data_IF_989636459431
#
_entry.id   IF_989636459431
#
_cell.length_a   1.000
_cell.length_b   1.000
_cell.length_c   1.000
_cell.angle_alpha   90.00
_cell.angle_beta   90.00
_cell.angle_gamma   90.00
#
_symmetry.space_group_name_H-M   'P 1'
#
loop_
_entity.id
_entity.type
_entity.pdbx_description
1 polymer ?
#
# COMPACT_ATOMS: atom_id res chain seq x y z
N UNK A 1 -36.29 -20.13 27.90
CA UNK A 1 -35.84 -18.79 28.09
C UNK A 1 -34.85 -18.38 27.31
N UNK A 2 -35.20 -17.50 26.63
CA UNK A 2 -34.41 -17.22 25.36
C UNK A 2 -33.46 -15.90 26.28
N UNK A 3 -31.64 -15.98 26.15
CA UNK A 3 -31.15 -14.85 26.66
C UNK A 3 -31.33 -14.33 25.48
N UNK A 4 -31.54 -12.99 25.10
CA UNK A 4 -31.54 -11.92 24.37
C UNK A 4 -30.00 -11.77 24.61
N UNK A 5 -29.08 -11.79 23.59
CA UNK A 5 -28.18 -11.15 23.74
C UNK A 5 -28.39 -9.91 23.10
N UNK A 6 -27.74 -8.65 24.56
CA UNK A 6 -27.56 -7.33 24.28
C UNK A 6 -26.80 -7.20 23.42
N UNK A 7 -26.87 -6.70 22.23
CA UNK A 7 -25.56 -5.99 21.25
C UNK A 7 -25.49 -4.98 22.18
N UNK A 8 -24.01 -4.99 22.24
CA UNK A 8 -23.59 -3.17 23.27
C UNK A 8 -23.77 -2.23 21.99
N UNK A 9 -24.52 -1.11 22.96
CA UNK A 9 -24.87 -0.09 22.22
C UNK A 9 -23.56 0.48 21.19
N UNK A 10 -23.03 0.66 19.88
CA UNK A 10 -21.95 1.61 19.17
C UNK A 10 -21.39 2.74 20.24
N UNK A 11 -20.03 2.59 20.62
CA UNK A 11 -19.30 3.62 21.27
C UNK A 11 -20.07 4.84 20.59
N UNK A 12 -20.29 5.97 21.36
CA UNK A 12 -20.96 7.54 20.70
C UNK A 12 -19.65 8.03 20.94
N UNK A 13 -19.41 8.61 19.52
CA UNK A 13 -18.84 10.01 19.39
C UNK A 13 -18.57 11.41 20.09
N UNK A 14 -18.02 12.03 20.87
CA UNK A 14 -18.64 12.97 21.56
C UNK A 14 -17.76 14.04 20.48
N UNK A 15 -18.36 15.44 20.15
CA UNK A 15 -17.36 16.30 19.50
C UNK A 15 -16.45 15.52 19.10
N UNK A 16 -16.35 14.87 18.09
CA UNK A 16 -15.35 14.58 17.12
C UNK A 16 -14.67 14.70 16.16
N UNK A 17 -13.57 14.39 15.64
CA UNK A 17 -12.93 15.69 14.34
C UNK A 17 -12.57 14.00 14.02
N UNK A 18 -13.09 13.42 12.81
CA UNK A 18 -12.82 12.46 11.72
C UNK A 18 -10.94 13.34 11.12
N UNK A 19 -10.03 12.65 11.07
CA UNK A 19 -8.76 13.08 10.29
C UNK A 19 -7.75 12.50 8.81
N UNK A 20 -7.67 13.45 8.30
CA UNK A 20 -7.67 12.96 7.31
C UNK A 20 -5.82 13.35 6.72
N UNK A 21 -4.86 14.31 7.64
CA UNK A 21 -3.63 14.64 7.17
C UNK A 21 -3.32 15.83 7.94
N UNK A 22 -1.80 15.42 8.30
CA UNK A 22 -1.28 16.52 8.71
C UNK A 22 -0.49 17.27 7.85
N UNK A 23 -0.03 18.79 7.52
CA UNK A 23 0.43 19.36 6.83
C UNK A 23 1.24 20.66 7.10
N UNK A 24 2.37 20.97 6.63
CA UNK A 24 3.30 22.30 6.89
C UNK A 24 2.47 23.57 6.24
N UNK A 25 1.90 24.02 7.12
CA UNK A 25 1.14 25.38 6.36
C UNK A 25 2.11 26.48 6.38
N UNK A 26 3.25 26.63 6.45
CA UNK A 26 4.77 27.31 6.42
C UNK A 26 3.76 28.64 5.66
N UNK A 27 3.82 28.10 4.23
CA UNK A 27 3.95 29.11 3.61
C UNK A 27 2.33 29.15 2.42
N UNK A 28 1.92 29.08 2.99
CA UNK A 28 0.34 28.24 2.60
C UNK A 28 -1.06 29.33 2.88
N UNK A 29 -1.94 29.85 2.00
CA UNK A 29 -3.26 30.53 2.26
C UNK A 29 -4.39 29.79 2.91
N UNK A 30 -3.86 29.06 4.42
CA UNK A 30 -4.92 28.84 5.42
C UNK A 30 -6.75 28.49 4.72
N UNK A 31 -7.09 29.79 3.94
CA UNK A 31 -8.19 30.35 3.87
C UNK A 31 -8.83 29.79 3.07
N UNK A 32 -8.30 28.91 2.01
CA UNK A 32 -9.09 28.79 0.70
C UNK A 32 -9.41 26.89 0.00
N UNK A 33 -9.14 25.99 1.54
CA UNK A 33 -9.57 24.94 1.19
C UNK A 33 -10.95 24.58 0.76
N UNK A 34 -11.76 24.60 0.01
CA UNK A 34 -13.41 24.56 -0.02
C UNK A 34 -13.59 23.31 -0.31
N UNK A 35 -13.04 21.62 0.28
CA UNK A 35 -13.18 20.25 0.16
C UNK A 35 -14.05 19.80 0.81
N UNK A 36 -14.82 18.66 0.20
CA UNK A 36 -16.11 18.21 0.40
C UNK A 36 -15.36 17.00 0.88
N UNK A 37 -15.01 16.35 2.32
CA UNK A 37 -14.87 14.90 3.00
C UNK A 37 -16.03 13.87 2.60
N UNK A 38 -15.63 12.51 4.04
CA UNK A 38 -16.26 11.74 3.71
C UNK A 38 -18.00 12.18 4.28
N UNK A 39 -18.91 11.82 3.93
CA UNK A 39 -20.31 11.72 3.73
C UNK A 39 -20.89 13.35 3.53
N UNK A 40 -20.17 13.97 2.35
CA UNK A 40 -20.02 15.47 2.34
C UNK A 40 -19.94 16.51 3.71
N UNK A 41 -19.35 16.16 4.76
CA UNK A 41 -18.62 16.36 5.32
C UNK A 41 -18.08 18.29 5.30
N UNK A 42 -18.36 18.85 5.43
CA UNK A 42 -17.17 19.90 5.45
C UNK A 42 -15.93 20.36 5.94
N UNK A 43 -14.81 19.67 4.95
CA UNK A 43 -13.41 20.02 5.88
C UNK A 43 -13.28 21.13 6.32
N UNK A 44 -12.07 21.11 7.54
CA UNK A 44 -11.77 22.00 7.95
C UNK A 44 -10.38 22.15 8.39
N UNK A 45 -9.35 23.18 8.77
CA UNK A 45 -8.06 23.25 9.13
C UNK A 45 -8.29 23.37 10.74
N UNK A 46 -7.42 23.01 11.30
CA UNK A 46 -7.25 23.25 12.91
C UNK A 46 -5.53 23.19 12.94
N UNK A 47 -5.22 25.04 13.08
CA UNK A 47 -3.10 25.21 12.83
C UNK A 47 -2.71 25.53 14.40
N UNK A 48 -1.88 25.10 15.02
CA UNK A 48 -1.24 24.94 15.19
C UNK A 48 0.44 25.20 14.96
N UNK A 49 1.05 26.60 15.30
CA UNK A 49 1.75 27.36 14.71
C UNK A 49 1.89 27.51 13.09
N UNK A 50 3.19 26.36 12.45
CA UNK A 50 2.48 26.27 11.08
C UNK A 50 2.26 24.62 10.81
N UNK A 51 1.75 24.28 11.59
CA UNK A 51 1.51 22.97 11.42
C UNK A 51 -0.43 22.75 11.44
N UNK A 52 -0.55 22.29 10.29
CA UNK A 52 -1.98 22.20 10.28
C UNK A 52 -3.09 20.52 10.01
N UNK A 53 -3.84 20.62 10.86
CA UNK A 53 -4.52 19.16 10.77
C UNK A 53 -5.40 18.93 9.73
N UNK A 54 -5.69 18.75 8.99
CA UNK A 54 -6.78 18.34 8.22
C UNK A 54 -7.99 17.83 8.37
N UNK A 55 -9.13 18.13 8.77
CA UNK A 55 -10.31 17.41 9.58
C UNK A 55 -11.88 17.68 9.22
N UNK A 56 -12.60 17.37 9.61
CA UNK A 56 -14.36 17.33 9.84
C UNK A 56 -14.50 16.97 11.07
N UNK A 57 -16.01 17.45 11.38
CA UNK A 57 -16.74 17.14 12.47
C UNK A 57 -17.53 15.87 12.85
N UNK A 58 -17.44 14.98 13.19
CA UNK A 58 -18.53 13.95 13.66
C UNK A 58 -18.61 13.35 14.81
N UNK A 59 -20.05 13.20 14.44
CA UNK A 59 -20.08 12.48 15.89
C UNK A 59 -20.72 10.74 15.86
N UNK A 60 -20.09 10.08 14.53
CA UNK A 60 -20.78 8.80 14.26
C UNK A 60 -19.08 8.25 13.52
N UNK A 61 -18.97 6.86 14.19
CA UNK A 61 -17.53 5.82 13.38
C UNK A 61 -18.52 5.42 11.87
N UNK A 62 -17.29 5.41 11.14
CA UNK A 62 -17.83 4.95 9.37
C UNK A 62 -17.22 3.73 9.65
N UNK A 63 -18.43 2.92 10.23
CA UNK A 63 -18.38 1.26 10.28
C UNK A 63 -19.20 1.27 9.24
N UNK A 64 -19.33 0.04 8.43
CA UNK A 64 -20.40 -0.31 7.61
C UNK A 64 -20.11 -1.51 7.31
N UNK A 65 -21.37 -2.62 7.05
CA UNK A 65 -20.97 -3.88 6.25
C UNK A 65 -21.39 -3.93 4.53
N UNK A 66 -21.51 -2.91 4.42
CA UNK A 66 -21.80 -2.56 2.80
C UNK A 66 -20.42 -1.91 2.10
N UNK A 67 -20.10 -2.80 1.67
CA UNK A 67 -18.96 -2.11 0.71
C UNK A 67 -18.74 -1.72 -0.23
N UNK A 68 -20.07 -1.55 -0.82
CA UNK A 68 -19.88 -0.09 -1.80
C UNK A 68 -19.90 1.31 -0.52
N UNK A 69 -20.88 1.31 0.30
CA UNK A 69 -20.59 2.62 0.89
C UNK A 69 -18.96 2.76 1.53
N UNK A 70 -18.25 1.44 1.86
CA UNK A 70 -17.24 1.77 2.60
C UNK A 70 -16.06 1.79 0.91
N UNK A 71 -16.26 1.61 0.13
CA UNK A 71 -15.28 2.22 -0.85
C UNK A 71 -15.80 3.49 -1.33
N UNK A 72 -17.10 4.65 -1.37
CA UNK A 72 -17.16 5.79 -1.42
C UNK A 72 -16.48 6.65 -0.17
N UNK A 73 -16.58 5.75 1.01
CA UNK A 73 -16.04 7.08 1.91
C UNK A 73 -14.37 7.21 1.78
N UNK A 74 -13.92 5.44 1.67
CA UNK A 74 -12.48 5.34 0.82
C UNK A 74 -11.97 6.68 0.20
N UNK A 75 -12.96 6.27 -1.15
CA UNK A 75 -12.06 7.12 -2.24
C UNK A 75 -12.63 8.99 -1.71
N UNK A 76 -13.54 9.34 -0.92
CA UNK A 76 -13.70 11.07 -0.19
C UNK A 76 -12.43 11.10 0.11
N UNK A 77 -11.81 9.89 1.15
CA UNK A 77 -10.98 10.15 2.19
C UNK A 77 -9.71 10.69 1.33
N UNK A 78 -9.84 9.69 0.53
CA UNK A 78 -8.29 9.54 -0.26
C UNK A 78 -8.22 11.30 -1.22
N UNK A 79 -9.70 11.38 -1.62
CA UNK A 79 -9.61 12.73 -2.66
C UNK A 79 -9.09 13.64 -1.81
N UNK A 80 -9.81 14.19 -0.04
CA UNK A 80 -9.49 15.05 0.40
C UNK A 80 -7.87 15.11 0.51
N UNK A 81 -7.21 14.23 0.57
CA UNK A 81 -5.79 14.12 1.16
C UNK A 81 -5.36 14.83 -0.46
N UNK A 82 -5.55 13.73 -1.15
CA UNK A 82 -4.33 14.32 -2.51
C UNK A 82 -4.84 15.96 -2.87
N UNK A 83 -6.16 16.31 -2.57
CA UNK A 83 -6.43 17.90 -3.23
C UNK A 83 -5.44 18.85 -2.23
N UNK A 84 -4.96 18.19 -0.79
CA UNK A 84 -4.64 19.04 0.39
C UNK A 84 -3.09 18.56 -0.41
N UNK A 85 -2.99 17.73 -0.74
CA UNK A 85 -1.67 17.34 -1.05
C UNK A 85 -1.03 18.10 -2.75
N UNK A 86 -1.80 18.75 -3.12
CA UNK A 86 -1.37 19.52 -4.40
C UNK A 86 -1.79 21.06 -3.91
N UNK A 87 -1.90 21.40 -2.84
CA UNK A 87 -2.03 22.72 -1.95
C UNK A 87 -0.65 23.03 -1.33
N UNK A 88 -0.22 21.75 -0.65
CA UNK A 88 0.34 22.17 0.75
C UNK A 88 1.83 21.17 0.52
N UNK A 89 1.52 20.27 -0.33
CA UNK A 89 2.99 19.45 -0.70
C UNK A 89 2.61 17.99 0.14
N UNK A 90 3.47 17.18 0.16
CA UNK A 90 3.46 15.92 0.98
C UNK A 90 2.65 15.70 2.34
N UNK A 91 2.01 15.07 2.16
CA UNK A 91 0.86 15.53 3.63
C UNK A 91 1.66 14.29 4.17
N UNK A 92 0.91 13.92 6.16
CA UNK A 92 1.30 13.45 6.86
C UNK A 92 0.07 12.38 6.90
N UNK A 93 -0.29 11.04 5.92
CA UNK A 93 -2.03 11.16 6.48
C UNK A 93 -2.08 9.97 7.49
N UNK A 94 -3.39 10.25 7.95
CA UNK A 94 -4.15 9.36 8.72
C UNK A 94 -4.58 8.19 7.77
N UNK A 95 -5.05 7.22 8.63
CA UNK A 95 -5.64 5.59 7.82
C UNK A 95 -7.13 6.24 8.12
N UNK A 96 -7.99 5.68 7.24
CA UNK A 96 -9.05 5.81 7.30
C UNK A 96 -9.86 5.39 8.96
N UNK A 97 -11.02 6.21 9.15
CA UNK A 97 -11.84 6.42 10.23
C UNK A 97 -11.23 6.47 11.57
N UNK A 98 -9.56 7.16 11.23
CA UNK A 98 -8.93 7.85 12.65
C UNK A 98 -9.61 9.25 13.19
N UNK A 99 -10.33 8.98 14.47
CA UNK A 99 -11.31 9.95 15.33
C UNK A 99 -10.67 10.46 16.33
N UNK A 100 -10.21 11.80 16.92
CA UNK A 100 -10.14 12.47 17.97
C UNK A 100 -11.21 13.17 18.71
N UNK A 101 -11.70 12.93 19.86
CA UNK A 101 -12.78 13.79 20.20
C UNK A 101 -11.96 14.36 21.65
N UNK A 102 -13.01 15.47 21.78
CA UNK A 102 -12.90 16.97 21.79
C UNK A 102 -13.11 18.10 21.56
N UNK A 103 -13.09 17.54 20.13
CA UNK A 103 -13.14 19.13 19.31
C UNK A 103 -11.81 19.56 18.86
N UNK A 104 -11.45 20.76 18.26
CA UNK A 104 -10.58 21.38 17.78
C UNK A 104 -9.85 21.75 18.74
N UNK A 105 -10.02 21.89 20.48
CA UNK A 105 -9.41 22.25 20.73
C UNK A 105 -7.97 20.85 21.44
N UNK A 106 -9.07 19.84 21.41
CA UNK A 106 -8.35 18.36 21.39
C UNK A 106 -7.32 18.09 20.77
N UNK A 107 -7.52 18.77 19.08
CA UNK A 107 -6.38 18.50 18.17
C UNK A 107 -5.51 19.44 18.45
N UNK A 108 -5.89 20.19 18.65
CA UNK A 108 -4.59 21.44 18.96
C UNK A 108 -3.50 20.92 20.56
N UNK A 109 -4.36 20.57 21.26
CA UNK A 109 -3.51 19.60 22.38
C UNK A 109 -2.38 18.65 21.82
N UNK A 110 -3.36 17.81 20.98
CA UNK A 110 -2.80 16.60 20.38
C UNK A 110 -1.50 17.09 19.80
N UNK A 111 -1.34 18.26 19.18
CA UNK A 111 -0.28 18.48 18.18
C UNK A 111 0.45 19.02 18.87
N UNK A 112 0.28 19.68 19.77
CA UNK A 112 1.19 20.42 20.92
C UNK A 112 2.17 19.00 21.59
N UNK A 113 1.52 17.76 22.11
CA UNK A 113 2.14 17.21 22.66
C UNK A 113 3.10 15.95 21.62
N UNK A 114 2.80 16.11 20.46
CA UNK A 114 3.70 15.59 19.58
C UNK A 114 4.15 16.21 18.25
N UNK A 115 4.09 17.74 18.37
CA UNK A 115 4.71 18.84 17.85
C UNK A 115 6.07 18.27 17.14
N UNK A 116 7.20 17.76 18.14
CA UNK A 116 8.95 17.56 17.63
C UNK A 116 8.54 16.17 16.49
N UNK A 117 7.58 14.97 17.02
CA UNK A 117 7.52 14.09 16.04
C UNK A 117 6.81 14.30 14.49
N UNK A 118 5.75 15.02 14.52
CA UNK A 118 4.67 15.88 13.07
C UNK A 118 6.19 16.43 12.78
N UNK A 119 6.90 17.64 13.06
CA UNK A 119 7.88 18.41 12.47
C UNK A 119 8.83 17.14 11.81
N UNK A 120 9.41 16.36 12.33
CA UNK A 120 10.36 15.56 11.73
C UNK A 120 9.80 14.77 10.98
N UNK A 121 8.61 14.41 10.85
CA UNK A 121 8.14 13.43 10.02
C UNK A 121 7.49 14.04 8.72
N UNK A 122 7.40 15.32 9.20
CA UNK A 122 7.30 16.56 7.58
C UNK A 122 8.22 16.80 7.27
N UNK A 123 9.46 16.80 7.87
CA UNK A 123 10.65 17.55 6.84
C UNK A 123 11.08 16.14 6.38
N UNK A 124 11.28 15.07 7.14
CA UNK A 124 11.80 13.85 6.23
C UNK A 124 11.04 13.64 5.18
N UNK A 125 9.98 13.59 5.08
CA UNK A 125 8.84 13.36 4.45
C UNK A 125 8.40 14.56 2.97
N UNK A 126 9.25 15.87 2.92
CA UNK A 126 8.50 16.92 2.24
C UNK A 126 9.46 16.65 0.48
N UNK A 127 8.39 16.75 -0.19
CA UNK A 127 8.96 16.21 -2.00
C UNK A 127 8.84 14.61 -1.94
N UNK A 128 8.52 13.83 -0.77
CA UNK A 128 8.68 12.24 -1.16
C UNK A 128 7.12 11.94 -1.26
N UNK A 129 6.82 11.06 -2.16
CA UNK A 129 5.85 10.11 -1.94
C UNK A 129 6.01 8.76 -2.53
N UNK A 130 5.05 8.21 -1.65
CA UNK A 130 4.78 6.48 -1.64
C UNK A 130 4.40 6.11 -3.27
N UNK A 131 5.17 5.40 -3.89
CA UNK A 131 5.18 4.52 -4.65
C UNK A 131 4.60 2.91 -4.50
N UNK A 132 3.76 2.05 -4.84
CA UNK A 132 3.51 0.73 -4.85
C UNK A 132 3.46 -0.06 -6.16
N UNK A 133 5.18 -1.21 -5.84
CA UNK A 133 5.35 -1.60 -6.98
C UNK A 133 4.83 -3.41 -5.92
N UNK A 134 4.10 -4.01 -6.93
CA UNK A 134 3.34 -5.33 -7.15
C UNK A 134 4.24 -6.17 -8.22
N UNK A 135 5.33 -6.66 -7.72
CA UNK A 135 5.51 -7.79 -8.71
C UNK A 135 4.88 -9.11 -9.07
N UNK A 136 4.50 -9.44 -9.98
CA UNK A 136 3.41 -10.74 -9.97
C UNK A 136 4.36 -11.80 -11.36
N UNK A 137 3.79 -12.56 -11.22
CA UNK A 137 4.36 -13.65 -12.39
C UNK A 137 2.85 -14.56 -12.42
N UNK A 138 2.69 -15.05 -14.10
CA UNK A 138 1.99 -16.15 -14.46
C UNK A 138 2.85 -17.61 -14.33
N UNK A 139 2.63 -18.57 -13.53
CA UNK A 139 3.26 -19.63 -12.97
C UNK A 139 3.17 -20.20 -14.76
N UNK A 140 2.34 -20.64 -15.12
CA UNK A 140 2.32 -21.52 -16.25
C UNK A 140 3.39 -20.95 -17.30
N UNK A 141 3.36 -19.74 -17.85
CA UNK A 141 3.92 -18.91 -18.48
C UNK A 141 5.28 -19.27 -18.05
N UNK A 142 5.93 -18.85 -16.85
CA UNK A 142 7.54 -18.89 -16.44
C UNK A 142 7.73 -20.78 -16.45
N UNK A 143 7.09 -21.29 -15.78
CA UNK A 143 7.67 -23.46 -16.08
C UNK A 143 7.56 -23.47 -17.60
N UNK A 144 6.75 -22.85 -18.99
CA UNK A 144 6.75 -23.52 -19.72
C UNK A 144 8.41 -22.73 -20.47
N UNK A 145 8.75 -21.69 -20.04
CA UNK A 145 10.17 -20.98 -20.17
C UNK A 145 11.41 -21.83 -19.69
N UNK A 146 10.96 -21.95 -18.37
CA UNK A 146 12.11 -22.73 -17.66
C UNK A 146 12.44 -24.16 -18.04
N UNK A 147 11.02 -24.68 -18.73
CA UNK A 147 11.03 -26.35 -18.96
C UNK A 147 11.95 -26.40 -20.48
N UNK A 148 12.06 -24.71 -21.05
CA UNK A 148 12.73 -24.92 -22.41
C UNK A 148 14.13 -24.88 -22.28
N UNK A 149 14.19 -24.01 -21.04
CA UNK A 149 15.58 -23.11 -20.65
C UNK A 149 16.85 -24.85 -19.87
N UNK A 150 16.35 -25.51 -19.16
CA UNK A 150 16.60 -26.00 -18.03
C UNK A 150 17.34 -27.48 -18.92
N UNK A 151 18.31 -27.73 -19.12
CA UNK A 151 18.86 -28.97 -19.61
C UNK A 151 18.72 -29.92 -18.63
N UNK A 152 18.14 -29.95 -17.69
CA UNK A 152 18.14 -30.63 -16.29
C UNK A 152 16.96 -31.58 -16.47
N UNK A 153 16.35 -30.71 -16.81
CA UNK A 153 14.71 -30.87 -17.11
C UNK A 153 14.32 -30.95 -18.15
N UNK A 154 15.23 -31.05 -19.12
CA UNK A 154 15.20 -31.57 -20.66
C UNK A 154 15.49 -32.53 -20.54
N UNK A 155 16.51 -32.93 -19.64
CA UNK A 155 17.23 -34.57 -19.64
C UNK A 155 16.03 -35.62 -19.19
N UNK A 156 16.09 -35.16 -17.77
CA UNK A 156 14.78 -35.88 -17.06
C UNK A 156 13.42 -36.27 -18.00
N UNK A 157 13.06 -35.33 -18.73
CA UNK A 157 12.04 -35.23 -19.80
C UNK A 157 12.01 -36.52 -20.62
N UNK A 158 13.25 -36.62 -21.29
CA UNK A 158 13.72 -37.48 -22.13
C UNK A 158 13.84 -39.07 -21.81
N UNK A 159 14.41 -38.88 -20.13
CA UNK A 159 14.91 -40.33 -19.34
C UNK A 159 13.16 -40.78 -19.40
N UNK A 160 12.20 -40.27 -18.89
CA UNK A 160 10.81 -40.64 -18.60
C UNK A 160 10.03 -40.78 -19.70
N UNK A 161 10.18 -40.67 -20.83
CA UNK A 161 9.54 -40.90 -22.40
C UNK A 161 10.48 -42.65 -22.37
N UNK A 162 11.26 -42.84 -21.95
CA UNK A 162 12.16 -43.75 -22.66
C UNK A 162 11.80 -44.96 -21.59
N UNK A 163 12.06 -44.91 -20.27
CA UNK A 163 12.03 -45.85 -19.17
C UNK A 163 10.08 -46.16 -18.89
N UNK A 164 10.53 -47.48 -18.50
CA UNK A 164 9.26 -48.38 -18.04
C UNK A 164 8.64 -47.76 -16.54
N UNK A 165 7.43 -48.08 -16.33
CA UNK A 165 6.24 -47.61 -15.20
C UNK A 165 7.18 -47.79 -13.76
N UNK A 166 7.75 -48.67 -13.62
CA UNK A 166 8.81 -48.57 -11.89
C UNK A 166 9.76 -47.63 -12.02
N UNK A 167 10.51 -46.76 -12.70
CA UNK A 167 11.46 -45.94 -12.76
C UNK A 167 10.90 -44.64 -13.27
N UNK A 168 9.66 -44.70 -13.77
CA UNK A 168 8.83 -43.67 -13.51
C UNK A 168 9.09 -42.36 -12.61
N UNK A 169 8.24 -42.77 -11.70
CA UNK A 169 7.61 -42.13 -10.31
C UNK A 169 9.18 -41.58 -9.51
N UNK A 170 10.40 -42.16 -9.69
CA UNK A 170 11.37 -41.42 -9.30
C UNK A 170 12.06 -40.26 -10.03
N UNK A 171 11.55 -40.57 -11.19
CA UNK A 171 12.14 -39.55 -12.74
C UNK A 171 11.20 -38.45 -12.28
N UNK A 172 10.16 -38.65 -12.13
CA UNK A 172 8.26 -37.57 -11.68
C UNK A 172 8.79 -36.96 -10.71
N UNK A 173 9.61 -37.81 -9.58
CA UNK A 173 9.86 -36.70 -8.27
C UNK A 173 10.92 -35.72 -8.33
N UNK A 174 12.14 -36.50 -9.45
CA UNK A 174 13.43 -35.53 -9.51
C UNK A 174 12.96 -34.72 -9.99
N UNK A 175 12.06 -34.45 -11.35
CA UNK A 175 11.18 -33.62 -11.98
C UNK A 175 10.56 -31.96 -11.58
N UNK A 176 9.76 -32.56 -10.71
CA UNK A 176 9.04 -32.31 -9.87
C UNK A 176 10.03 -31.21 -8.74
N UNK A 177 11.10 -31.74 -8.37
CA UNK A 177 12.12 -31.09 -7.03
C UNK A 177 13.07 -30.25 -7.82
N UNK A 178 13.47 -30.19 -9.50
CA UNK A 178 14.23 -29.63 -10.11
C UNK A 178 13.59 -28.44 -10.49
N UNK A 179 12.28 -28.83 -10.88
CA UNK A 179 11.19 -27.41 -11.72
C UNK A 179 11.16 -26.18 -10.36
N UNK A 180 10.79 -27.18 -9.11
CA UNK A 180 10.26 -25.91 -7.74
C UNK A 180 12.44 -25.23 -7.60
N UNK A 181 12.65 -26.22 -7.65
CA UNK A 181 14.59 -25.40 -7.46
C UNK A 181 14.77 -24.49 -8.47
N UNK A 182 14.50 -24.36 -9.65
CA UNK A 182 14.67 -23.55 -10.51
C UNK A 182 13.85 -22.37 -10.27
N UNK A 183 12.48 -22.65 -10.04
CA UNK A 183 11.36 -21.44 -10.27
C UNK A 183 11.80 -20.96 -8.98
N UNK A 184 12.01 -20.96 -7.97
CA UNK A 184 12.34 -20.70 -6.71
C UNK A 184 13.77 -19.52 -7.19
N UNK A 185 14.19 -20.29 -7.42
CA UNK A 185 15.79 -19.63 -7.75
C UNK A 185 15.85 -18.45 -9.10
N UNK A 186 14.42 -18.26 -10.06
CA UNK A 186 14.14 -17.40 -10.14
C UNK A 186 13.12 -16.29 -9.75
N UNK A 187 12.38 -16.72 -8.80
CA UNK A 187 12.00 -15.51 -7.94
C UNK A 187 12.91 -14.61 -6.89
N UNK A 188 13.61 -15.58 -6.91
CA UNK A 188 14.70 -14.77 -6.13
C UNK A 188 15.69 -14.05 -7.11
N UNK A 189 16.24 -13.95 -8.03
CA UNK A 189 16.67 -13.42 -9.18
C UNK A 189 16.00 -12.41 -9.46
N UNK A 190 14.32 -12.37 -9.62
CA UNK A 190 13.54 -11.47 -9.77
C UNK A 190 13.40 -10.53 -8.52
N UNK A 191 13.53 -10.82 -7.62
CA UNK A 191 13.24 -9.96 -6.28
C UNK A 191 14.86 -9.11 -6.27
N UNK A 192 16.08 -9.64 -6.38
CA UNK A 192 17.01 -8.79 -6.75
C UNK A 192 17.08 -7.83 -7.99
N UNK A 193 16.61 -8.26 -8.86
CA UNK A 193 16.48 -7.11 -9.68
C UNK A 193 15.12 -6.13 -9.65
N UNK A 194 14.73 -6.34 -8.84
CA UNK A 194 13.83 -5.43 -7.96
C UNK A 194 14.19 -4.57 -7.39
N UNK A 195 14.88 -5.22 -6.41
CA UNK A 195 16.21 -4.29 -5.27
C UNK A 195 16.96 -3.45 -5.97
N UNK A 196 17.67 -3.97 -7.09
CA UNK A 196 18.56 -3.23 -7.57
C UNK A 196 17.89 -2.18 -8.60
N UNK A 197 17.20 -2.19 -9.04
CA UNK A 197 16.39 -1.25 -10.02
C UNK A 197 15.48 -0.29 -9.22
N UNK A 198 15.86 -0.20 -7.79
CA UNK A 198 14.62 0.77 -7.09
C UNK A 198 15.68 1.77 -6.68
N UNK A 199 16.86 0.72 -5.60
CA UNK A 199 18.06 1.28 -5.20
C UNK A 199 18.36 2.80 -5.63
N UNK A 200 18.75 2.89 -6.74
CA UNK A 200 18.90 3.98 -6.61
C UNK A 200 18.00 5.33 -6.72
N UNK A 201 16.95 5.29 -6.93
CA UNK A 201 15.98 6.08 -6.72
C UNK A 201 15.31 5.99 -5.39
N UNK A 202 14.88 5.17 -4.75
CA UNK A 202 14.50 4.56 -3.64
C UNK A 202 15.25 5.98 -2.36
N UNK A 203 14.14 6.53 -1.72
CA UNK A 203 15.06 7.24 -0.05
C UNK A 203 14.56 5.52 0.81
N UNK A 204 13.37 5.12 0.75
CA UNK A 204 13.33 4.01 2.14
C UNK A 204 12.29 3.21 0.94
N UNK A 205 12.31 1.97 1.54
CA UNK A 205 11.67 0.42 1.41
C UNK A 205 11.28 0.19 2.38
N UNK A 206 10.05 -0.66 2.07
CA UNK A 206 9.12 -1.62 3.09
C UNK A 206 8.36 -2.27 2.50
N UNK A 207 8.28 -3.48 2.95
CA UNK A 207 7.03 -4.67 2.44
C UNK A 207 5.88 -4.28 2.90
N UNK A 208 5.53 -4.13 1.34
CA UNK A 208 3.60 -3.76 1.00
C UNK A 208 2.84 -4.55 2.00
N UNK A 209 2.12 -4.83 3.12
CA UNK A 209 1.12 -5.51 4.19
C UNK A 209 -0.15 -4.73 4.03
N UNK A 210 0.57 -3.72 3.52
CA UNK A 210 -1.40 -3.11 3.29
C UNK A 210 -2.73 -3.77 2.66
N UNK A 211 -3.77 -3.80 3.89
CA UNK A 211 -5.18 -4.14 3.25
C UNK A 211 -5.29 -4.34 1.80
N UNK A 212 -5.79 -5.74 1.20
CA UNK A 212 -5.76 -5.58 0.08
C UNK A 212 -6.20 -4.43 -0.87
N UNK A 213 -6.31 -3.73 -1.66
CA UNK A 213 -6.66 -2.78 -2.62
C UNK A 213 -8.19 -3.33 -3.13
N UNK A 214 -9.17 -2.56 -3.05
CA UNK A 214 -10.27 -2.93 -3.77
C UNK A 214 -10.25 -3.98 -4.80
N UNK A 215 -9.36 -3.85 -5.81
CA UNK A 215 -8.58 -4.85 -6.97
C UNK A 215 -8.48 -5.85 -6.64
N UNK A 216 -7.59 -6.17 -5.06
CA UNK A 216 -7.15 -7.39 -5.33
C UNK A 216 -7.91 -8.27 -4.46
N UNK A 217 -9.48 -7.58 -4.30
CA UNK A 217 -10.42 -8.25 -3.54
C UNK A 217 -10.95 -9.02 -5.03
N UNK A 218 -11.35 -8.61 -6.11
CA UNK A 218 -11.90 -9.26 -7.50
C UNK A 218 -10.90 -10.31 -7.75
N UNK A 219 -10.32 -11.19 -7.04
CA UNK A 219 -9.09 -12.40 -7.23
C UNK A 219 -8.07 -12.36 -8.13
N UNK A 220 -6.92 -12.33 -7.80
CA UNK A 220 -5.98 -13.49 -8.68
C UNK A 220 -6.64 -14.00 -9.66
N UNK A 221 -6.18 -14.47 -10.72
CA UNK A 221 -6.13 -15.74 -11.92
C UNK A 221 -5.61 -16.64 -11.31
N UNK A 222 -6.31 -18.22 -11.01
CA UNK A 222 -5.69 -19.52 -10.24
C UNK A 222 -3.67 -19.69 -10.52
N UNK A 223 -3.72 -19.31 -11.61
CA UNK A 223 -2.15 -19.30 -12.11
C UNK A 223 -1.44 -18.11 -11.58
N UNK A 224 -2.05 -16.80 -10.87
CA UNK A 224 -0.80 -15.59 -10.73
C UNK A 224 -0.21 -15.79 -9.38
N UNK A 225 0.83 -15.95 -9.16
CA UNK A 225 1.75 -15.91 -7.90
C UNK A 225 2.34 -14.41 -7.56
N UNK A 226 2.52 -13.80 -6.17
CA UNK A 226 3.02 -12.86 -5.73
C UNK A 226 4.44 -13.10 -5.50
N UNK A 227 5.33 -12.50 -6.37
CA UNK A 227 6.51 -12.53 -6.63
C UNK A 227 7.47 -11.12 -5.21
N UNK A 228 6.75 -10.13 -5.34
CA UNK A 228 7.23 -8.77 -4.10
C UNK A 228 6.23 -7.92 -4.55
N UNK A 229 5.97 -7.53 -3.20
CA UNK A 229 5.12 -6.33 -2.54
C UNK A 229 5.50 -5.74 -1.86
N UNK A 230 6.02 -4.18 -2.77
CA UNK A 230 6.97 -2.98 -1.83
C UNK A 230 6.26 -1.74 -1.82
N UNK A 231 6.08 -0.86 -0.51
CA UNK A 231 6.29 0.23 -0.92
C UNK A 231 7.69 1.39 -1.09
N UNK A 232 7.68 2.07 -1.95
CA UNK A 232 9.08 2.92 -2.13
C UNK A 232 8.33 4.51 -2.03
N UNK A 233 9.44 4.64 -0.97
CA UNK A 233 9.73 6.28 -0.56
C UNK A 233 10.42 6.73 -1.50
N UNK A 234 10.01 7.96 -2.66
CA UNK A 234 11.06 8.39 -3.67
C UNK A 234 10.61 9.75 -3.82
N UNK A 235 11.92 10.97 -4.48
CA UNK A 235 11.41 12.39 -4.84
C UNK A 235 10.09 12.05 -6.10
N UNK A 236 9.14 13.03 -5.87
CA UNK A 236 8.21 12.84 -7.18
C UNK A 236 9.52 13.12 -8.12
N UNK A 237 9.72 13.75 -8.70
CA UNK A 237 10.84 13.79 -10.03
C UNK A 237 10.97 12.66 -10.14
N UNK A 238 11.75 11.53 -9.43
CA UNK A 238 11.61 10.53 -10.37
C UNK A 238 11.16 9.18 -10.29
N UNK A 239 9.87 9.66 -10.43
CA UNK A 239 9.12 8.66 -11.00
C UNK A 239 8.73 8.12 -11.96
N UNK A 240 9.54 8.68 -12.99
CA UNK A 240 10.06 8.33 -14.45
C UNK A 240 10.64 7.80 -15.05
N UNK A 241 11.89 7.58 -14.14
CA UNK A 241 13.15 6.80 -13.96
C UNK A 241 12.95 5.98 -13.11
N UNK A 242 12.11 5.53 -12.19
CA UNK A 242 11.97 4.46 -11.30
C UNK A 242 11.02 3.62 -12.31
N UNK A 243 9.67 4.38 -13.09
CA UNK A 243 9.05 3.75 -14.07
C UNK A 243 9.86 2.73 -15.13
N UNK A 244 11.10 2.86 -15.37
CA UNK A 244 11.32 3.09 -16.65
C UNK A 244 12.45 1.77 -15.92
N UNK A 245 12.97 1.66 -15.06
CA UNK A 245 13.53 0.54 -14.49
C UNK A 245 12.76 -0.73 -14.07
N UNK A 246 11.53 -0.62 -13.66
CA UNK A 246 10.95 -1.39 -13.71
C UNK A 246 10.16 -2.07 -14.98
N UNK A 247 9.83 -1.43 -16.15
CA UNK A 247 9.77 -1.53 -17.50
C UNK A 247 10.82 -2.46 -17.63
N UNK A 248 11.64 -2.71 -17.53
CA UNK A 248 12.93 -3.71 -17.78
C UNK A 248 13.44 -4.87 -17.13
N UNK A 249 12.60 -5.24 -16.12
CA UNK A 249 11.91 -6.05 -15.83
C UNK A 249 10.78 -6.68 -15.87
N UNK A 250 9.79 -5.76 -16.23
CA UNK A 250 8.28 -6.64 -16.93
C UNK A 250 8.49 -7.06 -18.29
N UNK A 251 9.63 -6.83 -19.07
CA UNK A 251 9.95 -7.51 -20.19
C UNK A 251 10.20 -9.30 -20.25
N UNK A 252 9.94 -9.54 -19.03
CA UNK A 252 10.49 -11.03 -18.85
C UNK A 252 9.25 -12.09 -19.14
N UNK A 253 8.93 -13.05 -19.89
CA UNK A 253 7.66 -13.18 -20.20
C UNK A 253 6.91 -14.03 -18.80
N UNK A 254 5.47 -13.94 -18.60
CA UNK A 254 4.99 -14.10 -17.78
C UNK A 254 5.27 -13.24 -16.64
N UNK A 255 5.78 -12.70 -16.41
CA UNK A 255 5.88 -11.18 -15.37
C UNK A 255 5.64 -9.81 -16.00
N UNK A 256 4.93 -9.69 -14.52
CA UNK A 256 3.84 -7.90 -14.49
C UNK A 256 3.98 -7.63 -13.28
N UNK A 257 4.66 -6.33 -13.97
CA UNK A 257 4.48 -5.34 -12.77
C UNK A 257 3.36 -4.33 -12.73
N UNK A 258 2.62 -4.39 -11.44
CA UNK A 258 1.95 -2.99 -11.20
C UNK A 258 2.71 -1.80 -10.40
N UNK A 259 2.76 -0.66 -10.98
CA UNK A 259 3.26 0.25 -10.29
C UNK A 259 2.13 1.76 -10.33
N UNK A 260 1.78 2.13 -8.96
CA UNK A 260 1.00 2.79 -8.78
C UNK A 260 1.69 4.31 -7.39
N UNK A 261 1.07 5.14 -7.67
CA UNK A 261 0.95 6.47 -7.38
C UNK A 261 0.92 7.65 -7.87
N UNK A 262 1.78 8.88 -7.61
CA UNK A 262 1.91 8.99 -6.19
C UNK A 262 0.84 8.78 -5.23
N UNK A 263 1.31 8.08 -4.16
CA UNK A 263 0.17 8.28 -3.19
C UNK A 263 1.27 9.19 -1.70
N UNK A 264 0.70 9.67 -0.91
CA UNK A 264 0.71 10.19 0.66
C UNK A 264 1.56 8.79 1.48
N UNK A 265 2.73 9.11 1.74
CA UNK A 265 3.76 8.18 2.55
C UNK A 265 3.01 7.38 3.63
N UNK A 266 1.65 6.66 3.36
CA UNK A 266 0.98 6.11 4.32
C UNK A 266 1.86 4.09 5.40
N UNK A 267 2.72 4.09 4.26
CA UNK A 267 3.66 3.12 4.93
C UNK A 267 4.83 3.22 5.56
N UNK A 268 5.16 4.70 5.36
CA UNK A 268 6.20 5.37 6.09
C UNK A 268 5.56 6.34 7.23
N UNK A 269 4.77 7.02 7.84
CA UNK A 269 4.25 7.77 8.57
C UNK A 269 4.40 6.85 10.00
N UNK A 270 4.97 6.88 10.57
CA UNK A 270 4.57 6.86 12.16
C UNK A 270 3.58 6.95 12.48
N UNK A 271 3.18 5.96 13.39
CA UNK A 271 2.08 5.74 14.02
C UNK A 271 1.55 6.66 14.79
N UNK A 272 1.32 8.24 14.76
CA UNK A 272 1.23 9.19 15.66
C UNK A 272 -0.21 9.08 16.73
N UNK A 273 -0.98 8.01 16.38
CA UNK A 273 -1.97 7.87 17.41
C UNK A 273 -1.62 6.65 17.87
N UNK A 274 -1.00 6.43 18.94
CA UNK A 274 -1.03 5.32 20.05
C UNK A 274 -2.08 5.01 19.96
N UNK A 275 -2.66 3.97 20.39
CA UNK A 275 -4.09 3.22 21.14
C UNK A 275 -3.99 3.90 22.63
N UNK A 276 -5.04 4.73 22.73
CA UNK A 276 -5.23 5.41 24.60
C UNK A 276 -5.96 4.44 25.25
#
# INVERSE_FOLDING_TARGET
MSSERTNPSPPTVTDGRYLYCIVDASDANVSQLSITGVDDATVSLTTYDDIAVVSHATDQLYDTDDIAQLRRWLVAHQAVIDEVGATFGTPLPFQFDVILQGGDEAVVQWVEANEQRIRTALDEFRGSWEYRVHLKWDRSDVESVVREADDRLQEISQQRAETGEGTQFLLDTQYEERLTEVLETKKASLRDRLTDAIDETARQVTSHTAVPSLKELDGLDDDTEWVARIAVLADKSDETELGTHLDDIAVHPGVAIEFTGPWPPYSFTPDLVEDS
#
